data_IF_541718181896
#
_entry.id   IF_541718181896
#
_cell.length_a   1.000
_cell.length_b   1.000
_cell.length_c   1.000
_cell.angle_alpha   90.00
_cell.angle_beta   90.00
_cell.angle_gamma   90.00
#
_symmetry.space_group_name_H-M   'P 1'
#
loop_
_entity.id
_entity.type
_entity.pdbx_description
1 polymer ?
#
# COMPACT_ATOMS: atom_id res chain seq x y z
N UNK A 1 -25.29 -7.62 73.49
CA UNK A 1 -24.93 -5.86 73.02
C UNK A 1 -23.30 -5.63 73.09
N UNK A 2 -22.57 -4.82 72.70
CA UNK A 2 -21.20 -4.54 72.22
C UNK A 2 -20.57 -5.69 71.70
N UNK A 3 -20.01 -6.34 70.35
CA UNK A 3 -18.90 -5.03 69.62
C UNK A 3 -17.70 -5.76 69.65
N UNK A 4 -16.62 -6.10 68.59
CA UNK A 4 -15.73 -6.01 68.31
C UNK A 4 -15.25 -7.77 67.79
N UNK A 5 -14.44 -7.57 66.92
CA UNK A 5 -13.48 -6.79 65.48
C UNK A 5 -14.11 -7.67 64.21
N UNK A 6 -12.95 -7.22 63.40
CA UNK A 6 -12.78 -7.63 62.10
C UNK A 6 -11.23 -8.02 61.83
N UNK A 7 -11.49 -9.34 61.19
CA UNK A 7 -9.91 -9.63 60.14
C UNK A 7 -10.49 -9.96 58.47
N UNK A 8 -10.29 -8.66 57.77
CA UNK A 8 -10.52 -8.71 56.55
C UNK A 8 -9.27 -9.58 55.92
N UNK A 9 -10.01 -10.64 55.02
CA UNK A 9 -8.99 -11.67 54.53
C UNK A 9 -8.78 -10.49 53.57
N UNK A 10 -7.75 -10.11 52.91
CA UNK A 10 -7.13 -9.81 51.25
C UNK A 10 -7.38 -10.72 50.21
N UNK A 11 -8.31 -10.70 49.18
CA UNK A 11 -8.08 -11.36 47.78
C UNK A 11 -7.38 -10.78 47.39
N UNK A 12 -5.80 -11.41 46.94
CA UNK A 12 -5.34 -11.44 45.90
C UNK A 12 -5.66 -11.77 44.52
N UNK A 13 -6.05 -11.09 44.17
CA UNK A 13 -5.95 -11.13 42.22
C UNK A 13 -5.16 -10.52 42.16
N UNK A 14 -4.25 -11.90 41.46
CA UNK A 14 -3.28 -12.08 40.82
C UNK A 14 -3.72 -11.85 39.24
N UNK A 15 -3.40 -10.61 38.61
CA UNK A 15 -3.49 -9.84 37.70
C UNK A 15 -2.47 -11.17 36.45
N UNK A 16 -3.49 -12.24 35.77
CA UNK A 16 -2.27 -13.16 34.99
C UNK A 16 -2.64 -12.04 33.53
N UNK A 17 -1.31 -11.71 32.59
CA UNK A 17 -1.15 -10.24 31.90
C UNK A 17 -1.60 -11.47 30.34
N UNK A 18 -2.86 -11.70 29.93
CA UNK A 18 -3.00 -11.95 28.48
C UNK A 18 -2.01 -11.38 27.43
N UNK A 19 -0.95 -11.84 27.45
CA UNK A 19 -0.30 -10.99 26.27
C UNK A 19 -1.22 -11.64 24.67
N UNK A 20 -2.05 -10.68 24.61
CA UNK A 20 -2.61 -10.44 22.71
C UNK A 20 -1.53 -10.68 21.70
N UNK A 21 -0.96 -11.90 21.67
CA UNK A 21 -0.37 -11.78 20.31
C UNK A 21 -1.64 -11.36 18.93
N UNK A 22 -0.92 -9.83 18.50
CA UNK A 22 -1.68 -9.26 18.10
C UNK A 22 -0.81 -9.91 16.23
N UNK A 23 -1.82 -10.75 16.06
CA UNK A 23 -1.54 -12.04 14.58
C UNK A 23 -1.78 -10.69 13.49
N UNK A 24 -1.12 -9.71 12.91
CA UNK A 24 -0.76 -8.54 11.99
C UNK A 24 -0.99 -9.50 11.22
N UNK A 25 -2.25 -10.11 10.37
CA UNK A 25 -2.63 -9.96 8.54
C UNK A 25 -2.04 -8.67 8.43
N UNK A 26 -1.67 -9.06 7.09
CA UNK A 26 -1.39 -7.45 6.66
C UNK A 26 -2.57 -6.64 6.05
N UNK A 27 -2.91 -5.91 6.89
CA UNK A 27 -3.94 -4.78 6.26
C UNK A 27 -2.95 -3.98 7.32
N UNK A 28 -3.03 -2.56 6.67
CA UNK A 28 -2.46 -1.44 6.63
C UNK A 28 -2.60 -1.16 7.87
N UNK A 29 -1.58 -0.89 9.12
CA UNK A 29 -1.50 -0.12 10.30
C UNK A 29 -2.72 1.27 10.46
N UNK A 30 -3.41 0.66 11.96
CA UNK A 30 -4.41 2.02 11.66
C UNK A 30 -3.63 3.44 11.52
N UNK A 31 -4.36 4.08 10.83
CA UNK A 31 -3.73 5.95 10.81
C UNK A 31 -3.49 5.35 9.26
N UNK A 32 -3.18 4.47 8.82
CA UNK A 32 -2.50 4.46 7.17
C UNK A 32 -3.68 3.95 6.59
N UNK A 33 -3.39 4.77 5.30
CA UNK A 33 -4.56 4.12 3.85
C UNK A 33 -3.80 3.15 2.68
N UNK A 34 -4.41 2.49 2.33
CA UNK A 34 -4.01 1.66 1.47
C UNK A 34 -4.03 1.96 0.18
N UNK A 35 -2.70 1.92 -0.55
CA UNK A 35 -2.45 2.70 -1.84
C UNK A 35 -2.55 1.55 -2.60
N UNK A 36 -2.03 0.10 -2.21
CA UNK A 36 -2.53 -1.38 -3.16
C UNK A 36 -2.21 -2.58 -1.98
N UNK A 37 -3.45 -3.46 -1.95
CA UNK A 37 -2.92 -5.09 -1.21
C UNK A 37 -3.48 -6.14 -2.64
N UNK A 38 -2.84 -6.75 -2.08
CA UNK A 38 -3.13 -7.91 -3.55
C UNK A 38 -2.28 -9.23 -2.82
N UNK A 39 -3.55 -10.04 -3.10
CA UNK A 39 -2.39 -11.52 -3.14
C UNK A 39 -2.39 -12.21 -4.84
N UNK A 40 -0.81 -12.53 -4.86
CA UNK A 40 -0.28 -12.77 -5.53
C UNK A 40 -0.93 -13.64 -6.60
N UNK A 41 -1.18 -14.14 -7.87
CA UNK A 41 -1.61 -15.40 -8.90
C UNK A 41 -0.43 -16.57 -7.95
N UNK A 42 -1.29 -17.80 -7.86
CA UNK A 42 -1.15 -18.68 -6.73
C UNK A 42 -1.01 -18.32 -6.16
N UNK A 43 -1.78 -17.70 -5.05
CA UNK A 43 -2.63 -17.36 -3.62
C UNK A 43 -1.35 -17.68 -2.79
N UNK A 44 -0.22 -17.80 -2.54
CA UNK A 44 1.19 -18.12 -1.43
C UNK A 44 1.73 -17.22 -0.90
N UNK A 45 1.46 -16.30 -1.52
CA UNK A 45 2.15 -14.62 -1.30
C UNK A 45 1.13 -13.21 -1.57
N UNK A 46 1.32 -12.16 -0.46
CA UNK A 46 0.88 -10.92 -0.93
C UNK A 46 1.92 -9.86 -0.80
N UNK A 47 1.39 -8.75 -1.86
CA UNK A 47 1.77 -7.29 -1.77
C UNK A 47 0.91 -6.49 -1.03
N UNK A 48 1.43 -5.66 0.12
CA UNK A 48 0.58 -5.00 0.60
C UNK A 48 1.33 -3.35 0.44
N UNK A 49 1.28 -2.22 -0.07
CA UNK A 49 1.60 -1.21 0.40
C UNK A 49 0.46 0.11 0.79
N UNK A 50 1.14 0.69 1.66
CA UNK A 50 0.54 1.60 2.66
C UNK A 50 1.07 2.84 2.76
N UNK A 51 0.18 4.15 2.91
CA UNK A 51 0.97 4.93 2.89
C UNK A 51 -0.07 6.12 4.11
N UNK A 52 0.61 6.91 4.86
CA UNK A 52 -0.21 8.26 5.90
C UNK A 52 0.71 9.64 4.90
N UNK A 53 0.48 10.59 5.46
CA UNK A 53 1.04 11.87 5.09
C UNK A 53 2.63 12.24 5.56
N UNK A 54 3.37 11.28 6.38
CA UNK A 54 4.46 11.15 6.49
C UNK A 54 5.56 10.22 5.37
N UNK A 55 4.54 8.58 5.34
CA UNK A 55 4.96 7.78 4.81
C UNK A 55 4.65 6.74 3.80
N UNK A 56 5.23 6.46 3.37
CA UNK A 56 5.14 5.11 2.42
C UNK A 56 5.51 3.67 2.68
N UNK A 57 4.77 2.70 2.83
CA UNK A 57 5.46 1.03 3.42
C UNK A 57 4.80 0.01 2.29
N UNK A 58 6.04 -0.88 2.56
CA UNK A 58 5.68 -1.77 1.35
C UNK A 58 5.90 -2.67 2.15
N UNK A 59 5.20 -4.11 1.98
CA UNK A 59 5.09 -5.51 2.99
C UNK A 59 5.22 -6.26 1.79
N UNK A 60 5.68 -7.31 1.43
CA UNK A 60 5.52 -8.68 0.86
C UNK A 60 5.87 -10.02 1.75
N UNK A 61 4.63 -10.88 1.75
CA UNK A 61 4.84 -12.03 2.58
C UNK A 61 3.68 -12.85 2.27
N UNK A 62 3.68 -14.00 3.22
CA UNK A 62 2.27 -14.70 3.44
C UNK A 62 1.34 -13.99 4.04
N UNK A 63 0.08 -14.04 3.94
CA UNK A 63 -0.94 -13.50 4.57
C UNK A 63 -0.75 -14.15 5.71
N UNK A 64 -1.43 -13.12 6.97
CA UNK A 64 -1.39 -14.12 8.12
C UNK A 64 0.09 -14.12 9.16
N UNK A 65 0.91 -13.53 8.34
CA UNK A 65 2.47 -13.99 8.88
C UNK A 65 3.22 -12.39 8.87
N UNK A 66 4.02 -12.92 9.52
CA UNK A 66 5.39 -11.45 9.52
C UNK A 66 5.62 -11.89 7.92
N UNK A 67 5.69 -10.43 7.34
CA UNK A 67 6.35 -10.07 6.04
C UNK A 67 7.63 -10.58 6.35
N UNK A 68 8.05 -11.08 5.02
CA UNK A 68 9.50 -11.35 4.71
C UNK A 68 10.33 -10.19 4.57
N UNK A 69 9.59 -9.17 3.77
CA UNK A 69 10.41 -8.01 2.88
C UNK A 69 9.33 -6.68 3.64
N UNK A 70 9.76 -5.90 4.53
CA UNK A 70 9.28 -4.39 4.70
C UNK A 70 10.27 -3.67 4.34
N UNK A 71 9.55 -2.41 3.83
CA UNK A 71 10.20 -1.31 3.37
C UNK A 71 9.32 -0.16 3.56
N UNK A 72 10.40 1.00 4.17
CA UNK A 72 9.41 2.12 4.27
C UNK A 72 10.49 3.60 3.44
N UNK A 73 9.29 4.67 2.88
CA UNK A 73 10.16 5.82 2.39
C UNK A 73 9.39 6.40 2.89
N UNK A 74 9.98 7.83 2.86
CA UNK A 74 9.06 9.41 2.96
C UNK A 74 7.87 9.60 1.60
N UNK A 75 6.69 10.08 2.39
CA UNK A 75 5.97 10.68 1.32
C UNK A 75 7.00 11.37 0.10
N UNK A 76 8.06 12.12 0.43
CA UNK A 76 8.92 13.51 0.34
C UNK A 76 9.04 12.78 -1.30
N UNK A 77 9.69 11.79 -0.74
CA UNK A 77 11.41 11.07 -1.64
C UNK A 77 10.31 9.67 -2.48
N UNK A 78 9.65 9.06 -2.08
CA UNK A 78 9.22 7.98 -2.72
C UNK A 78 8.65 8.09 -4.10
N UNK A 79 9.26 6.96 -5.11
CA UNK A 79 9.05 7.55 -6.11
C UNK A 79 7.71 6.94 -6.54
N UNK A 80 6.84 7.82 -6.68
CA UNK A 80 5.19 7.27 -6.90
C UNK A 80 4.67 7.78 -8.16
N UNK A 81 4.11 7.30 -9.57
CA UNK A 81 3.77 7.89 -10.67
C UNK A 81 1.99 7.59 -10.51
N UNK A 82 1.43 9.06 -10.75
CA UNK A 82 0.03 8.94 -10.71
C UNK A 82 -0.77 8.85 -12.04
N UNK A 83 -1.52 8.15 -12.22
CA UNK A 83 -2.69 8.83 -13.20
C UNK A 83 -2.32 9.50 -14.12
N UNK A 84 -1.70 9.33 -15.45
CA UNK A 84 -1.82 10.40 -16.33
C UNK A 84 -2.94 11.64 -16.90
N UNK A 85 -3.96 11.06 -16.55
CA UNK A 85 -5.21 11.98 -16.75
C UNK A 85 -6.10 11.33 -17.63
N UNK A 86 -5.22 10.18 -18.65
CA UNK A 86 -6.13 9.89 -19.87
C UNK A 86 -5.89 8.63 -19.87
N UNK A 87 -6.88 8.51 -20.53
CA UNK A 87 -7.72 6.97 -20.55
C UNK A 87 -8.61 6.18 -19.35
N UNK A 88 -9.18 5.48 -20.19
CA UNK A 88 -10.40 4.36 -19.04
C UNK A 88 -9.78 3.68 -18.05
N UNK A 89 -8.50 3.24 -18.07
CA UNK A 89 -7.67 2.53 -17.54
C UNK A 89 -6.82 3.42 -16.69
N UNK A 90 -7.19 3.56 -15.43
CA UNK A 90 -6.45 4.52 -14.09
C UNK A 90 -5.12 3.50 -13.46
N UNK A 91 -3.96 3.72 -14.16
CA UNK A 91 -2.85 3.13 -13.96
C UNK A 91 -1.67 3.94 -12.92
N UNK A 92 -1.21 3.54 -11.73
CA UNK A 92 -0.60 4.33 -11.02
C UNK A 92 0.48 3.07 -10.11
N UNK A 93 1.40 3.66 -10.24
CA UNK A 93 3.09 3.00 -9.39
C UNK A 93 3.68 3.36 -8.35
N UNK A 94 4.03 2.75 -7.35
CA UNK A 94 5.07 3.21 -6.09
C UNK A 94 6.47 2.35 -6.63
N UNK A 95 7.24 2.43 -6.33
CA UNK A 95 8.74 2.11 -6.41
C UNK A 95 9.49 2.27 -5.20
N UNK A 96 9.87 1.17 -4.78
CA UNK A 96 10.96 1.29 -4.08
C UNK A 96 12.29 0.42 -4.04
N UNK A 97 13.49 1.05 -3.52
CA UNK A 97 14.64 0.52 -3.59
C UNK A 97 15.18 -0.43 -2.51
N UNK A 98 15.44 -1.60 -2.87
CA UNK A 98 16.45 -2.09 -1.72
C UNK A 98 18.02 -2.71 -1.98
N UNK A 99 18.94 -2.00 -1.84
CA UNK A 99 20.14 -2.72 -2.31
C UNK A 99 20.16 -2.36 -3.99
N UNK A 100 20.86 -4.09 -4.27
CA UNK A 100 20.41 -3.68 -5.79
C UNK A 100 19.35 -4.54 -6.58
N UNK A 101 18.02 -4.24 -5.73
CA UNK A 101 16.41 -4.47 -5.76
C UNK A 101 15.93 -3.32 -6.01
N UNK A 102 14.85 -3.11 -7.23
CA UNK A 102 13.81 -2.37 -6.98
C UNK A 102 12.60 -3.25 -7.16
N UNK A 103 11.77 -2.44 -6.85
CA UNK A 103 9.95 -3.49 -6.62
C UNK A 103 9.09 -2.09 -6.90
N UNK A 104 8.99 -2.44 -7.98
CA UNK A 104 7.19 -1.87 -8.35
C UNK A 104 6.24 -2.03 -7.94
N UNK A 105 4.83 -1.84 -7.60
CA UNK A 105 4.12 -2.12 -7.09
C UNK A 105 2.69 -1.07 -8.24
N UNK A 106 2.32 -1.95 -9.18
CA UNK A 106 1.65 -1.12 -10.07
C UNK A 106 0.21 -1.59 -9.50
N UNK A 107 -1.01 -0.28 -9.36
CA UNK A 107 -2.38 -0.72 -9.47
C UNK A 107 -3.03 -0.10 -10.43
N UNK A 108 -3.99 -0.75 -11.24
CA UNK A 108 -5.20 -0.07 -12.09
C UNK A 108 -6.66 -0.84 -11.92
N UNK A 109 -6.71 0.55 -12.03
CA UNK A 109 -8.32 0.67 -12.14
C UNK A 109 -9.28 0.66 -13.34
N UNK A 110 -9.37 -0.41 -14.42
CA UNK A 110 -10.34 -0.17 -15.77
C UNK A 110 -11.93 0.17 -15.28
N UNK A 111 -12.17 1.48 -15.99
CA UNK A 111 -13.80 1.83 -15.82
C UNK A 111 -14.08 1.17 -17.22
N UNK A 112 -15.22 0.82 -17.41
CA UNK A 112 -16.17 0.31 -17.97
C UNK A 112 -17.71 0.61 -17.84
N UNK A 113 -18.20 0.91 -19.02
CA UNK A 113 -19.77 1.33 -19.56
C UNK A 113 -20.09 0.57 -19.81
N UNK A 114 -21.22 0.18 -18.92
CA UNK A 114 -22.01 -1.10 -19.53
C UNK A 114 -22.78 -1.03 -20.56
N UNK A 115 -22.79 -1.74 -21.98
CA UNK A 115 -23.20 -2.14 -23.47
C UNK A 115 -24.20 -2.32 -23.51
N UNK A 116 -25.25 -1.10 -22.45
CA UNK A 116 -26.79 -1.14 -22.83
C UNK A 116 -27.39 -0.08 -22.33
N UNK A 117 -27.22 1.21 -21.56
CA UNK A 117 -27.55 2.14 -21.96
C UNK A 117 -28.72 2.31 -20.79
N UNK A 118 -28.09 1.86 -19.49
CA UNK A 118 -28.36 1.80 -18.13
C UNK A 118 -27.92 2.57 -17.03
N UNK A 119 -26.45 2.93 -17.61
CA UNK A 119 -25.55 3.55 -17.01
C UNK A 119 -24.47 3.21 -16.05
N UNK A 120 -25.08 2.03 -16.22
CA UNK A 120 -24.06 1.02 -14.73
C UNK A 120 -22.59 1.38 -15.15
N UNK A 121 -21.96 1.79 -14.19
CA UNK A 121 -20.29 1.97 -14.10
C UNK A 121 -19.93 0.38 -13.81
N UNK A 122 -18.84 -0.81 -14.40
CA UNK A 122 -18.69 -1.42 -13.92
C UNK A 122 -16.56 -1.05 -13.69
N UNK A 123 -15.99 -1.68 -12.49
CA UNK A 123 -14.90 -0.96 -12.49
C UNK A 123 -14.24 -2.22 -12.39
N UNK A 124 -13.16 -2.49 -12.95
CA UNK A 124 -12.52 -3.72 -12.56
C UNK A 124 -11.05 -3.65 -11.81
N UNK A 125 -10.65 -4.00 -10.96
CA UNK A 125 -8.97 -3.39 -10.17
C UNK A 125 -7.79 -4.56 -11.00
N UNK A 126 -7.04 -4.20 -11.02
CA UNK A 126 -5.65 -5.04 -11.62
C UNK A 126 -4.56 -4.92 -10.79
N UNK A 127 -3.68 -5.54 -10.83
CA UNK A 127 -2.47 -5.27 -9.81
C UNK A 127 -1.28 -6.19 -10.54
N UNK A 128 0.07 -5.74 -10.41
CA UNK A 128 1.26 -6.18 -10.67
C UNK A 128 1.97 -5.83 -9.32
N UNK A 129 2.84 -6.98 -9.61
CA UNK A 129 4.36 -6.68 -8.86
C UNK A 129 5.97 -7.18 -9.76
N UNK A 130 6.20 -6.37 -9.73
CA UNK A 130 7.65 -6.09 -10.64
C UNK A 130 8.68 -6.35 -10.18
N UNK A 131 9.48 -7.19 -10.04
CA UNK A 131 10.69 -7.24 -9.44
C UNK A 131 12.36 -6.48 -10.69
N UNK A 132 12.97 -6.13 -10.20
CA UNK A 132 14.11 -5.10 -10.76
C UNK A 132 15.59 -5.42 -10.05
N UNK A 133 16.54 -5.86 -11.05
CA UNK A 133 17.83 -5.56 -10.60
C UNK A 133 18.18 -4.51 -10.93
N UNK A 134 19.46 -4.15 -10.00
CA UNK A 134 20.50 -2.68 -10.88
C UNK A 134 21.27 -2.85 -12.08
N UNK A 135 21.20 -2.17 -12.36
CA UNK A 135 22.32 -2.37 -13.75
C UNK A 135 23.88 -2.09 -13.47
N UNK A 136 25.03 -2.31 -14.36
CA UNK A 136 26.45 -2.53 -14.06
C UNK A 136 26.76 -1.08 -13.40
N UNK A 137 26.13 0.00 -13.10
CA UNK A 137 26.20 1.56 -12.95
C UNK A 137 25.66 1.70 -11.55
N UNK A 138 24.70 0.55 -11.33
CA UNK A 138 24.02 0.39 -9.33
C UNK A 138 22.97 1.40 -9.84
N UNK A 139 22.16 1.72 -10.75
CA UNK A 139 20.71 2.27 -11.27
C UNK A 139 19.54 1.27 -11.18
N UNK A 140 18.83 0.96 -11.15
CA UNK A 140 16.96 0.71 -11.17
C UNK A 140 16.76 1.71 -12.13
N UNK A 141 16.24 0.80 -13.23
CA UNK A 141 15.43 1.62 -14.42
C UNK A 141 14.19 0.92 -14.19
N UNK A 142 12.84 1.11 -13.97
CA UNK A 142 11.83 1.11 -13.71
C UNK A 142 11.12 1.36 -15.11
N UNK A 143 11.36 1.92 -15.86
CA UNK A 143 10.76 2.35 -16.99
C UNK A 143 11.15 1.95 -18.50
N UNK A 144 12.01 1.54 -18.53
CA UNK A 144 12.88 0.84 -20.19
C UNK A 144 13.79 -0.37 -19.52
N UNK A 145 14.02 -0.97 -18.68
CA UNK A 145 14.84 -1.88 -17.68
C UNK A 145 13.39 -2.87 -17.94
N UNK A 146 14.19 -4.19 -18.05
CA UNK A 146 13.32 -5.35 -18.41
C UNK A 146 13.14 -6.28 -16.28
N UNK A 147 12.09 -6.53 -16.16
CA UNK A 147 11.88 -7.03 -14.56
C UNK A 147 12.63 -8.91 -14.63
N UNK A 148 13.05 -8.75 -13.92
CA UNK A 148 13.40 -10.12 -13.42
C UNK A 148 12.75 -11.06 -12.56
N UNK A 149 11.09 -10.83 -12.68
CA UNK A 149 10.17 -11.24 -11.99
C UNK A 149 8.98 -10.36 -12.19
N UNK A 150 8.10 -10.71 -12.16
CA UNK A 150 6.91 -9.94 -13.04
C UNK A 150 5.52 -11.22 -12.20
N UNK A 151 4.87 -10.66 -11.03
CA UNK A 151 3.42 -11.43 -10.79
C UNK A 151 2.15 -10.61 -11.13
N UNK A 152 1.34 -10.78 -11.09
CA UNK A 152 0.13 -10.57 -11.57
C UNK A 152 -0.60 -10.60 -9.99
N UNK A 153 -1.17 -9.98 -9.91
CA UNK A 153 -2.38 -10.22 -8.49
C UNK A 153 -3.61 -11.08 -9.54
N UNK A 154 -4.14 -12.21 -8.14
CA UNK A 154 -5.32 -11.96 -8.57
C UNK A 154 -6.34 -11.45 -8.17
N UNK A 155 -7.22 -11.08 -9.47
CA UNK A 155 -8.10 -10.34 -9.75
C UNK A 155 -9.00 -9.93 -8.17
N UNK A 156 -10.01 -11.29 -7.47
CA UNK A 156 -10.83 -11.15 -6.76
C UNK A 156 -9.88 -11.05 -5.23
N UNK A 157 -8.78 -11.20 -4.92
CA UNK A 157 -8.41 -10.72 -3.82
C UNK A 157 -7.25 -9.33 -4.10
N UNK A 158 -7.73 -8.56 -5.26
CA UNK A 158 -6.87 -7.34 -5.41
C UNK A 158 -7.78 -6.43 -4.87
N UNK A 159 -7.31 -5.15 -4.29
CA UNK A 159 -7.60 -4.43 -3.55
C UNK A 159 -6.74 -2.95 -3.94
N UNK A 160 -6.98 -2.45 -4.84
CA UNK A 160 -6.96 -1.15 -5.50
C UNK A 160 -7.88 0.06 -5.11
N UNK A 161 -8.12 0.92 -4.29
CA UNK A 161 -9.07 2.04 -4.12
C UNK A 161 -8.92 3.26 -4.76
N UNK A 162 -9.57 3.80 -6.25
CA UNK A 162 -9.07 4.61 -6.87
C UNK A 162 -9.85 5.74 -6.73
N UNK A 163 -9.38 6.75 -6.46
CA UNK A 163 -10.04 8.29 -6.46
C UNK A 163 -11.79 8.85 -5.72
N UNK A 164 -11.04 8.83 -4.76
CA UNK A 164 -11.25 9.63 -3.41
C UNK A 164 -12.76 9.74 -3.42
N UNK A 165 -13.51 8.23 -3.84
CA UNK A 165 -15.17 8.41 -3.96
C UNK A 165 -15.78 8.25 -2.10
N UNK A 166 -14.55 7.90 -1.30
CA UNK A 166 -15.17 7.68 -0.15
C UNK A 166 -14.07 8.50 1.00
N UNK A 167 -13.65 9.72 0.23
CA UNK A 167 -12.94 10.55 0.81
C UNK A 167 -11.86 10.34 1.77
N UNK A 168 -11.20 9.46 0.97
CA UNK A 168 -10.11 8.98 1.80
C UNK A 168 -8.84 9.90 0.94
N UNK A 169 -7.57 9.62 1.79
CA UNK A 169 -6.31 10.81 1.47
C UNK A 169 -5.80 9.87 0.36
N UNK A 170 -5.40 10.29 -0.30
CA UNK A 170 -4.88 9.52 -1.84
C UNK A 170 -3.33 9.96 -1.79
N UNK A 171 -2.42 9.23 -2.65
CA UNK A 171 -0.58 9.70 -2.03
C UNK A 171 -0.46 10.89 -3.16
N UNK A 172 -0.81 11.59 -4.08
CA UNK A 172 -0.99 12.21 -4.66
C UNK A 172 -1.37 13.59 -4.12
N UNK A 173 -2.50 13.41 -3.34
CA UNK A 173 -2.60 14.27 -2.11
C UNK A 173 -1.77 14.97 -1.22
N UNK A 174 -1.33 13.72 -0.53
CA UNK A 174 -0.35 13.36 0.82
C UNK A 174 0.92 14.11 0.26
N UNK A 175 1.49 14.04 -1.42
CA UNK A 175 2.60 14.72 -1.70
C UNK A 175 2.13 16.01 -2.18
N UNK A 176 0.90 16.76 -2.59
CA UNK A 176 0.70 18.03 -2.60
C UNK A 176 0.72 18.89 -1.18
N UNK A 177 0.20 18.07 -0.32
CA UNK A 177 0.12 18.83 1.22
C UNK A 177 1.52 19.34 1.49
N UNK A 178 2.49 18.52 0.69
CA UNK A 178 4.15 18.87 0.83
C UNK A 178 4.29 20.13 0.08
N UNK A 179 3.63 20.46 -0.47
CA UNK A 179 4.15 21.42 -2.01
C UNK A 179 4.65 20.81 -3.00
N UNK A 180 4.74 19.53 -3.21
CA UNK A 180 4.99 18.63 -4.20
C UNK A 180 3.79 18.34 -5.41
N UNK A 181 3.95 19.01 -6.74
CA UNK A 181 3.26 18.61 -7.70
C UNK A 181 3.54 17.63 -8.65
N UNK A 182 2.60 17.03 -9.24
CA UNK A 182 3.19 16.18 -10.82
C UNK A 182 2.93 16.94 -11.60
N UNK A 183 4.57 16.70 -12.59
CA UNK A 183 4.79 17.69 -13.58
C UNK A 183 4.89 16.98 -14.98
N UNK A 184 4.55 17.05 -16.02
CA UNK A 184 4.96 16.62 -17.17
C UNK A 184 5.57 17.73 -17.86
N UNK A 185 6.59 18.24 -17.47
CA UNK A 185 7.31 18.87 -18.49
C UNK A 185 9.02 18.19 -18.96
N UNK A 186 9.62 18.71 -19.20
CA UNK A 186 11.01 18.20 -19.23
C UNK A 186 11.42 17.12 -19.44
N UNK A 187 11.14 17.19 -17.27
CA UNK A 187 11.05 15.81 -16.57
C UNK A 187 10.18 15.20 -15.89
N UNK A 188 9.52 13.89 -16.36
CA UNK A 188 8.22 13.87 -15.92
C UNK A 188 8.37 13.34 -14.35
N UNK A 189 7.67 13.31 -13.37
CA UNK A 189 7.90 13.22 -11.78
C UNK A 189 7.57 14.58 -10.98
N UNK A 190 7.50 14.46 -9.90
CA UNK A 190 7.19 14.96 -8.67
C UNK A 190 8.18 16.25 -8.74
N UNK A 191 7.49 17.73 -8.77
CA UNK A 191 8.17 18.69 -8.38
C UNK A 191 8.19 19.90 -7.49
N UNK A 192 8.83 20.81 -7.05
CA UNK A 192 8.17 21.58 -6.55
C UNK A 192 6.74 22.43 -7.11
N UNK A 193 5.83 22.58 -6.15
CA UNK A 193 4.80 23.64 -6.77
C UNK A 193 5.00 24.72 -6.95
N UNK A 194 4.34 25.53 -8.38
CA UNK A 194 4.72 27.07 -8.97
C UNK A 194 3.58 27.26 -8.48
#
# INVERSE_FOLDING_TARGET
RSTGGALGHRIALGAAGLALGASAALACPQGMETFLRCTLEGGGKRVEVCFDRSRVTYAFGRPGRAPELTLSESVATVDYEPWSGVGRAKSEAVRFVNGGYGYQVIGIMDIDYSPGGDGEIVTTERGYLQVFRAGADGRIDFIDGTPIAEMSCDEEATFFPWGGLDGRLWLDEAKQELGLCWSHKIDIGWEACR
#
